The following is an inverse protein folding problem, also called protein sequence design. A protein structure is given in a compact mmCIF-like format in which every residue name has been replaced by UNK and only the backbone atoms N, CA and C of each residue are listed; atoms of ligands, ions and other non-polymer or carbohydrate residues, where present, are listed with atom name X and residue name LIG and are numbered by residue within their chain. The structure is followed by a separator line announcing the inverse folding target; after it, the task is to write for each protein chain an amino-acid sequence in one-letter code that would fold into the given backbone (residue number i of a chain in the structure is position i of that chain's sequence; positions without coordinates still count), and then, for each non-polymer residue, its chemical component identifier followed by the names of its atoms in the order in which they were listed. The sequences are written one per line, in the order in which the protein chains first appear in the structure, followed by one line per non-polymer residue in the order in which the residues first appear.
data_IF_998624073045
#
_entry.id   IF_998624073045
#
_cell.length_a   1.000
_cell.length_b   1.000
_cell.length_c   1.000
_cell.angle_alpha   90.00
_cell.angle_beta   90.00
_cell.angle_gamma   90.00
#
_symmetry.space_group_name_H-M   'P 1'
#
loop_
_entity.id
_entity.type
_entity.pdbx_description
1 polymer ?
#
# COMPACT_ATOMS: atom_id res chain seq x y z
N UNK A 1 10.78 -8.84 15.55
CA UNK A 1 11.09 -7.92 14.24
C UNK A 1 10.42 -6.85 14.30
N UNK A 2 11.62 -5.78 13.80
CA UNK A 2 10.61 -4.41 13.99
C UNK A 2 10.78 -4.04 12.56
N UNK A 3 9.31 -3.46 12.08
CA UNK A 3 8.76 -3.16 10.96
C UNK A 3 9.57 -2.68 9.75
N UNK A 4 10.10 -2.89 8.94
CA UNK A 4 10.73 -2.21 8.06
C UNK A 4 9.77 -0.95 7.71
N UNK A 5 10.81 0.57 7.93
CA UNK A 5 9.98 1.67 7.12
C UNK A 5 9.93 2.31 6.14
N UNK A 6 8.97 3.16 5.21
CA UNK A 6 9.09 3.32 3.83
C UNK A 6 8.62 4.53 3.89
N UNK A 7 9.25 5.27 2.53
CA UNK A 7 8.81 6.76 2.40
C UNK A 7 8.14 6.41 1.00
N UNK A 8 6.69 6.95 1.15
CA UNK A 8 6.13 6.82 -0.74
C UNK A 8 6.01 8.03 -0.88
N UNK A 9 6.65 8.13 -2.21
CA UNK A 9 6.91 9.37 -2.66
C UNK A 9 6.12 8.89 -4.47
N UNK A 10 5.24 10.30 -4.56
CA UNK A 10 4.35 9.91 -5.53
C UNK A 10 4.43 11.03 -6.93
N UNK A 11 4.50 10.77 -7.67
CA UNK A 11 4.59 11.89 -8.74
C UNK A 11 3.04 12.13 -9.50
N UNK A 12 2.52 13.16 -9.16
CA UNK A 12 1.13 13.05 -9.63
C UNK A 12 0.42 13.95 -11.00
N UNK A 13 2.07 13.87 -11.60
CA UNK A 13 1.97 14.12 -13.32
C UNK A 13 1.66 12.90 -14.16
N UNK A 14 2.48 11.78 -13.39
CA UNK A 14 2.27 10.17 -14.22
C UNK A 14 1.54 9.23 -13.97
N UNK A 15 0.95 9.39 -12.90
CA UNK A 15 0.31 8.62 -12.07
C UNK A 15 -1.48 9.10 -12.30
N UNK A 16 -2.19 8.28 -11.68
CA UNK A 16 -3.50 8.59 -12.04
C UNK A 16 -4.06 8.29 -10.21
N UNK A 17 -4.91 9.34 -10.32
CA UNK A 17 -5.47 9.19 -8.65
C UNK A 17 -5.85 7.62 -7.99
N UNK A 18 -6.66 6.80 -9.24
CA UNK A 18 -7.18 5.93 -9.29
C UNK A 18 -6.50 5.17 -8.21
N UNK A 19 -5.14 5.03 -8.21
CA UNK A 19 -4.57 3.99 -7.83
C UNK A 19 -4.13 3.71 -6.94
N UNK A 20 -4.47 5.02 -5.80
CA UNK A 20 -4.17 5.51 -4.49
C UNK A 20 -4.34 4.55 -3.21
N UNK A 21 -5.57 3.88 -3.70
CA UNK A 21 -5.93 2.76 -2.30
C UNK A 21 -5.03 1.45 -2.53
N UNK A 22 -4.86 1.35 -4.48
CA UNK A 22 -3.99 -0.13 -4.61
C UNK A 22 -2.73 0.38 -3.90
N UNK A 23 -2.40 1.63 -4.09
CA UNK A 23 -0.62 1.30 -3.98
C UNK A 23 -0.58 1.82 -2.08
N UNK A 24 -1.19 2.08 -1.29
CA UNK A 24 -1.22 1.95 -0.10
C UNK A 24 -1.24 0.31 0.97
N UNK A 25 -1.91 -0.16 0.15
CA UNK A 25 -2.82 -1.24 0.20
C UNK A 25 -1.51 -2.47 -0.29
N UNK A 26 -0.54 -2.21 -1.28
CA UNK A 26 0.32 -2.71 -1.64
C UNK A 26 1.56 -3.23 -0.65
N UNK A 27 1.79 -1.49 -0.53
CA UNK A 27 2.38 -1.24 0.71
C UNK A 27 2.50 -1.88 2.10
N UNK A 28 1.69 -1.95 2.21
CA UNK A 28 1.04 -2.81 3.48
C UNK A 28 2.36 -3.94 3.87
N UNK A 29 2.65 -5.19 2.29
CA UNK A 29 2.99 -6.41 2.38
C UNK A 29 4.71 -6.35 2.78
N UNK A 30 5.14 -4.45 2.50
CA UNK A 30 6.56 -4.47 2.41
C UNK A 30 7.17 -3.96 3.69
N UNK A 31 6.06 -3.23 4.70
CA UNK A 31 6.01 -2.62 5.80
C UNK A 31 5.41 -1.34 6.86
N UNK A 32 5.63 -0.57 7.04
CA UNK A 32 4.73 0.59 7.63
C UNK A 32 5.56 1.90 7.00
N UNK A 33 4.21 2.45 6.34
CA UNK A 33 4.84 3.89 5.65
C UNK A 33 4.54 5.09 6.73
N UNK A 34 5.58 5.52 6.88
CA UNK A 34 6.50 6.51 7.32
C UNK A 34 6.39 8.36 6.81
N UNK A 35 6.52 8.04 5.72
CA UNK A 35 6.37 9.38 4.94
C UNK A 35 5.21 8.67 3.37
N UNK A 36 4.26 9.27 3.70
CA UNK A 36 3.54 9.83 2.64
C UNK A 36 3.66 11.00 1.78
N UNK A 37 4.40 11.43 0.79
CA UNK A 37 4.49 12.30 -0.31
C UNK A 37 3.78 12.42 -1.48
N UNK A 38 3.26 13.49 -2.02
CA UNK A 38 3.09 13.55 -3.30
C UNK A 38 3.64 14.94 -3.84
N UNK A 39 3.97 14.51 -4.85
CA UNK A 39 4.73 16.27 -6.02
C UNK A 39 3.55 16.23 -7.03
N UNK A 40 3.48 17.56 -6.97
CA UNK A 40 2.59 18.19 -8.12
C UNK A 40 2.14 19.76 -8.35
N UNK A 41 1.66 20.30 -8.90
CA UNK A 41 1.46 22.12 -9.27
C UNK A 41 -0.27 21.73 -8.57
N UNK A 42 -0.81 21.77 -7.19
CA UNK A 42 -1.68 21.81 -6.73
C UNK A 42 -2.60 22.95 -6.67
N UNK A 43 -2.17 24.06 -7.89
CA UNK A 43 -2.46 25.18 -8.30
C UNK A 43 -3.56 24.45 -9.61
N UNK A 44 -2.93 23.91 -10.10
CA UNK A 44 -3.62 23.24 -11.70
C UNK A 44 -5.14 22.94 -11.59
N UNK A 45 -6.03 22.73 -12.44
CA UNK A 45 -7.25 22.13 -12.86
C UNK A 45 -7.30 21.39 -12.14
N UNK A 46 -6.43 20.11 -12.85
CA UNK A 46 -6.25 18.88 -12.29
C UNK A 46 -6.25 18.31 -10.86
N UNK A 47 -5.72 19.24 -10.32
CA UNK A 47 -5.68 19.22 -8.71
C UNK A 47 -6.86 18.78 -7.63
N UNK A 48 -7.97 19.53 -9.00
CA UNK A 48 -8.87 18.64 -7.90
C UNK A 48 -9.36 16.98 -7.73
N UNK A 49 -9.00 16.27 -8.50
CA UNK A 49 -8.84 15.17 -8.91
C UNK A 49 -8.69 14.17 -7.32
N UNK A 50 -7.44 14.91 -7.19
CA UNK A 50 -6.58 14.39 -6.25
C UNK A 50 -7.13 14.73 -4.63
N UNK A 51 -7.75 15.69 -4.89
CA UNK A 51 -8.55 16.16 -3.04
C UNK A 51 -8.91 15.09 -2.08
N UNK A 52 -10.05 14.27 -2.69
CA UNK A 52 -10.55 13.60 -1.77
C UNK A 52 -9.35 12.48 -1.34
N UNK A 53 -8.89 11.67 -2.49
CA UNK A 53 -7.96 10.96 -2.02
C UNK A 53 -6.82 11.15 -0.92
N UNK A 54 -6.36 12.48 -1.46
CA UNK A 54 -5.23 13.02 -0.53
C UNK A 54 -6.21 13.20 1.17
N UNK A 55 -7.14 14.01 1.36
CA UNK A 55 -7.65 13.53 2.56
C UNK A 55 -7.83 12.22 3.23
N UNK A 56 -8.18 11.71 2.48
CA UNK A 56 -8.80 10.36 3.07
C UNK A 56 -7.93 9.48 3.29
N UNK A 57 -6.64 9.29 2.62
CA UNK A 57 -5.38 8.73 2.88
C UNK A 57 -4.61 9.27 3.42
N UNK A 58 -4.28 10.63 4.20
CA UNK A 58 -3.81 11.77 5.24
C UNK A 58 -2.49 11.42 4.22
N UNK A 59 -2.09 12.04 3.07
CA UNK A 59 -1.05 12.22 2.16
C UNK A 59 -1.00 13.47 1.86
N UNK A 60 0.40 13.69 1.98
CA UNK A 60 1.11 15.36 2.04
C UNK A 60 1.25 15.82 0.83
N UNK A 61 0.26 16.93 0.16
CA UNK A 61 0.84 17.41 -1.06
C UNK A 61 1.93 18.30 -0.62
N UNK A 62 3.18 18.03 -2.22
CA UNK A 62 4.56 19.17 -2.03
C UNK A 62 3.91 19.85 -2.98
N UNK A 63 4.05 21.64 -2.84
CA UNK A 63 3.66 22.08 -3.73
C UNK A 63 4.96 22.35 -4.69
N UNK A 64 5.07 22.29 -6.47
CA UNK A 64 6.13 22.92 -7.07
C UNK A 64 5.23 23.49 -8.07
N UNK A 65 5.46 25.12 -8.28
CA UNK A 65 4.96 25.76 -9.57
C UNK A 65 5.63 25.34 -10.57
N UNK A 66 4.86 25.41 -11.75
CA UNK A 66 5.38 24.69 -12.99
C UNK A 66 6.20 26.36 -13.78
N UNK A 67 7.34 26.90 -13.27
CA UNK A 67 7.66 28.47 -13.58
C UNK A 67 7.66 28.34 -15.10
N UNK A 68 7.87 26.91 -16.02
CA UNK A 68 7.90 26.97 -17.82
C UNK A 68 7.13 25.65 -17.74
N UNK A 69 6.56 25.73 -19.13
CA UNK A 69 6.17 24.21 -20.06
C UNK A 69 7.43 23.77 -20.35
N UNK A 70 7.19 22.30 -20.08
CA UNK A 70 8.25 21.29 -20.14
C UNK A 70 9.42 21.25 -19.67
N UNK A 71 9.85 21.55 -18.11
CA UNK A 71 10.68 21.17 -17.04
C UNK A 71 9.89 20.54 -16.54
N UNK A 72 11.00 19.80 -15.94
CA UNK A 72 11.26 18.43 -14.85
C UNK A 72 11.13 18.79 -13.55
N UNK A 73 10.77 20.16 -12.81
CA UNK A 73 10.60 21.01 -12.10
C UNK A 73 9.63 19.72 -10.97
N UNK A 74 8.97 18.94 -11.08
CA UNK A 74 8.24 18.02 -9.77
C UNK A 74 9.25 17.30 -9.46
N UNK A 75 9.76 16.31 -10.80
CA UNK A 75 10.91 15.51 -10.41
C UNK A 75 11.41 15.86 -9.61
N UNK A 76 12.35 17.28 -9.76
CA UNK A 76 13.71 17.87 -9.22
C UNK A 76 13.00 17.95 -7.47
N UNK A 77 12.09 18.05 -7.28
CA UNK A 77 11.48 18.39 -6.25
C UNK A 77 11.00 16.71 -5.76
N UNK A 78 10.73 16.32 -6.06
CA UNK A 78 10.61 14.84 -5.58
C UNK A 78 12.02 14.11 -5.26
N UNK A 79 13.56 14.32 -6.25
CA UNK A 79 14.61 13.57 -6.07
C UNK A 79 15.37 14.53 -4.86
N UNK A 80 14.96 15.53 -4.89
CA UNK A 80 15.58 16.45 -3.93
C UNK A 80 15.24 15.81 -1.68
N UNK A 81 13.79 15.95 -2.08
CA UNK A 81 13.14 15.58 -1.35
C UNK A 81 13.33 13.83 -0.54
N UNK A 82 13.36 12.84 -1.36
CA UNK A 82 13.49 11.86 -1.45
C UNK A 82 15.35 11.69 -0.94
N UNK A 83 16.63 12.49 -1.30
CA UNK A 83 17.76 12.12 -0.60
C UNK A 83 17.53 12.98 0.83
N UNK A 84 16.80 14.12 0.70
CA UNK A 84 16.58 14.80 2.50
C UNK A 84 15.78 13.40 3.57
N UNK A 85 15.37 12.83 3.23
CA UNK A 85 14.93 11.82 3.93
C UNK A 85 15.67 10.68 3.83
N UNK A 86 16.44 10.38 2.77
CA UNK A 86 17.84 9.50 3.00
C UNK A 86 18.45 9.87 4.29
N UNK A 87 19.05 10.91 4.35
CA UNK A 87 19.96 11.51 5.25
C UNK A 87 19.02 11.42 6.51
N UNK A 88 17.79 11.47 7.28
CA UNK A 88 17.30 11.26 8.25
C UNK A 88 17.78 10.00 8.60
N UNK A 89 17.89 9.36 7.95
CA UNK A 89 18.14 7.69 8.69
C UNK A 89 16.64 7.05 9.20
N UNK A 90 15.98 7.57 8.82
CA UNK A 90 14.10 7.17 9.55
C UNK A 90 13.80 5.89 9.01
N UNK A 91 14.14 5.69 7.50
CA UNK A 91 13.36 4.67 6.82
C UNK A 91 14.26 3.84 6.25
N UNK A 92 14.13 2.55 6.22
CA UNK A 92 14.70 1.19 5.85
C UNK A 92 14.30 0.87 3.90
N UNK A 93 13.68 1.84 3.42
CA UNK A 93 13.63 1.77 2.47
C UNK A 93 12.60 2.77 1.44
N UNK A 94 12.16 2.56 0.17
CA UNK A 94 11.59 4.08 -0.40
C UNK A 94 10.66 3.50 -1.64
N UNK A 95 9.46 3.78 -1.89
CA UNK A 95 8.58 3.19 -3.00
C UNK A 95 8.53 4.62 -4.00
N UNK A 96 9.00 4.63 -4.94
CA UNK A 96 9.19 5.40 -5.94
C UNK A 96 7.85 5.43 -7.13
N UNK A 97 6.73 5.96 -6.88
CA UNK A 97 5.61 5.80 -8.06
C UNK A 97 5.50 6.42 -8.99
N UNK A 98 6.11 6.22 -10.10
CA UNK A 98 5.77 6.98 -11.27
C UNK A 98 6.10 5.86 -12.52
N UNK A 99 5.36 6.48 -13.43
CA UNK A 99 5.88 5.90 -14.79
C UNK A 99 7.28 6.40 -15.64
N UNK A 100 7.37 7.30 -15.18
CA UNK A 100 8.91 8.09 -16.21
C UNK A 100 10.27 7.53 -15.36
N UNK A 101 11.07 7.47 -16.50
CA UNK A 101 12.17 7.04 -16.50
C UNK A 101 13.28 8.07 -16.28
N UNK A 102 12.86 9.09 -16.03
CA UNK A 102 13.73 10.20 -14.86
C UNK A 102 14.45 9.83 -13.29
N UNK A 103 13.15 9.18 -12.63
CA UNK A 103 13.90 8.38 -11.92
C UNK A 103 14.65 7.29 -11.42
N UNK A 104 15.00 6.67 -12.78
CA UNK A 104 15.96 5.65 -13.27
C UNK A 104 17.56 5.55 -12.11
N UNK A 105 18.16 7.07 -12.22
CA UNK A 105 19.04 7.71 -11.55
C UNK A 105 18.86 7.51 -9.64
N UNK A 106 17.84 8.09 -9.50
CA UNK A 106 17.43 8.09 -7.94
C UNK A 106 17.10 6.92 -7.34
N UNK A 107 16.66 6.02 -8.15
CA UNK A 107 16.16 4.64 -7.57
C UNK A 107 17.40 3.60 -7.42
N UNK A 108 18.86 3.40 -8.55
CA UNK A 108 19.95 3.06 -8.77
C UNK A 108 20.58 3.62 -7.33
N UNK A 109 20.72 5.34 -7.03
CA UNK A 109 21.21 6.14 -6.05
C UNK A 109 21.05 5.92 -4.80
N UNK A 110 19.76 5.69 -4.44
CA UNK A 110 18.82 4.80 -3.25
C UNK A 110 19.65 3.35 -2.81
N UNK A 111 19.65 2.45 -3.78
CA UNK A 111 19.42 1.74 -3.61
C UNK A 111 21.63 0.95 -3.54
N UNK A 112 22.00 1.69 -3.58
CA UNK A 112 23.51 2.23 -3.75
C UNK A 112 24.26 2.50 -1.98
N UNK A 113 22.70 3.56 -1.57
CA UNK A 113 23.18 3.57 -0.14
C UNK A 113 22.16 2.59 0.67
N UNK A 114 22.05 1.58 0.14
CA UNK A 114 21.44 0.01 0.90
C UNK A 114 20.12 0.43 1.29
N UNK A 115 19.46 1.13 0.79
CA UNK A 115 18.04 1.01 1.12
C UNK A 115 17.00 0.08 -0.07
N UNK A 116 15.84 -0.09 0.54
CA UNK A 116 15.26 -1.29 -0.36
C UNK A 116 14.11 -0.49 -1.43
N UNK A 117 14.37 -0.44 -2.94
CA UNK A 117 13.35 0.48 -3.30
C UNK A 117 12.92 -0.14 -4.50
N UNK A 118 11.41 0.28 -4.16
CA UNK A 118 10.32 -0.51 -4.51
C UNK A 118 9.86 0.85 -5.71
N UNK A 119 9.38 0.23 -6.84
CA UNK A 119 8.76 0.82 -8.09
C UNK A 119 7.48 0.49 -8.09
N UNK A 120 6.27 1.40 -8.42
CA UNK A 120 5.30 1.01 -8.62
C UNK A 120 4.79 2.53 -9.87
N UNK A 121 4.39 1.60 -10.97
CA UNK A 121 3.82 1.97 -12.04
C UNK A 121 3.19 1.82 -12.94
N UNK A 122 2.99 2.44 -14.22
CA UNK A 122 1.93 2.07 -15.37
C UNK A 122 2.73 0.83 -16.24
N UNK A 123 2.18 -0.11 -17.12
CA UNK A 123 2.86 -0.75 -18.08
C UNK A 123 3.84 0.23 -19.08
N UNK A 124 3.32 1.33 -19.49
CA UNK A 124 4.18 2.43 -20.31
C UNK A 124 5.82 2.73 -19.42
N UNK A 125 5.73 2.01 -18.15
CA UNK A 125 7.32 2.42 -17.38
C UNK A 125 8.73 2.03 -18.34
N UNK A 126 9.41 2.77 -18.68
CA UNK A 126 10.55 2.23 -19.06
C UNK A 126 10.94 1.33 -18.45
N UNK A 127 12.03 0.55 -18.86
CA UNK A 127 12.66 -1.20 -18.47
C UNK A 127 13.86 -0.52 -17.62
N UNK A 128 14.26 0.58 -17.96
CA UNK A 128 15.63 1.16 -17.25
C UNK A 128 15.22 1.42 -15.68
N UNK A 129 14.14 1.88 -15.35
CA UNK A 129 13.87 2.21 -14.10
C UNK A 129 12.78 1.23 -13.50
N UNK A 130 12.32 -0.18 -13.88
CA UNK A 130 12.00 -1.59 -13.34
C UNK A 130 13.24 -2.07 -13.26
N UNK A 131 14.34 -2.19 -13.32
CA UNK A 131 15.50 -2.79 -13.64
C UNK A 131 16.36 -1.94 -12.28
N UNK A 132 16.13 -0.60 -12.39
CA UNK A 132 17.06 0.12 -10.97
C UNK A 132 16.26 0.01 -9.89
N UNK A 133 15.16 -0.68 -9.93
CA UNK A 133 14.39 -0.82 -8.66
C UNK A 133 14.62 -2.40 -7.80
N UNK A 134 14.73 -2.35 -6.62
CA UNK A 134 14.28 -4.14 -5.97
C UNK A 134 13.65 -4.77 -6.35
N UNK A 135 12.30 -3.98 -6.60
CA UNK A 135 10.90 -4.71 -6.79
C UNK A 135 9.89 -3.68 -7.87
N UNK A 136 9.93 -4.07 -8.79
CA UNK A 136 8.95 -3.42 -9.80
C UNK A 136 7.51 -3.87 -9.38
N UNK A 137 6.48 -3.48 -9.23
CA UNK A 137 5.04 -3.09 -9.20
C UNK A 137 4.50 -2.72 -10.31
N UNK A 138 3.65 -3.80 -11.03
CA UNK A 138 2.42 -3.11 -11.87
C UNK A 138 1.14 -2.77 -11.66
N UNK A 139 0.97 -1.35 -11.70
CA UNK A 139 -0.58 -0.63 -11.41
C UNK A 139 -1.53 -1.12 -11.68
N UNK A 140 -1.41 -1.38 -13.44
CA UNK A 140 -2.56 -1.94 -14.00
C UNK A 140 -2.71 -3.42 -13.29
N UNK A 141 -2.00 -4.14 -13.65
CA UNK A 141 -2.45 -5.63 -12.87
C UNK A 141 -2.48 -5.74 -11.78
N UNK A 142 -2.27 -4.71 -10.54
CA UNK A 142 -2.86 -5.00 -9.57
C UNK A 142 -4.62 -4.66 -9.93
N UNK A 143 -4.33 -3.70 -10.50
CA UNK A 143 -5.94 -3.33 -11.04
C UNK A 143 -7.20 -3.68 -11.17
N UNK A 144 -6.13 -4.95 -12.58
CA UNK A 144 -7.44 -5.83 -12.85
C UNK A 144 -7.29 -6.89 -12.03
N UNK A 145 -6.70 -7.39 -11.30
CA UNK A 145 -6.77 -8.20 -10.13
C UNK A 145 -7.45 -7.63 -9.11
N UNK A 146 -7.91 -6.72 -8.86
CA UNK A 146 -9.19 -6.03 -7.93
C UNK A 146 -10.72 -6.06 -8.46
N UNK A 147 -10.44 -5.77 -9.94
CA UNK A 147 -12.04 -5.55 -10.81
C UNK A 147 -12.04 -6.89 -10.95
N UNK A 148 -11.35 -7.72 -11.22
CA UNK A 148 -11.66 -9.37 -11.19
C UNK A 148 -12.52 -10.10 -10.11
N UNK A 149 -11.84 -9.52 -8.47
CA UNK A 149 -12.48 -9.97 -7.49
C UNK A 149 -13.29 -9.37 -7.39
N UNK A 150 -13.86 -8.33 -7.92
CA UNK A 150 -15.01 -7.17 -7.25
C UNK A 150 -15.92 -7.94 -7.96
N UNK A 151 -15.29 -8.46 -9.19
CA UNK A 151 -16.98 -8.63 -10.25
C UNK A 151 -17.07 -10.51 -10.06
N UNK A 152 -16.18 -10.93 -9.21
CA UNK A 152 -16.75 -12.50 -8.60
C UNK A 152 -17.16 -12.07 -7.42
N UNK A 153 -17.48 -10.92 -6.89
CA UNK A 153 -18.00 -11.03 -5.48
C UNK A 153 -19.49 -10.42 -6.05
N UNK A 154 -19.73 -9.72 -6.87
CA UNK A 154 -21.03 -8.82 -7.24
C UNK A 154 -22.18 -9.69 -7.72
N UNK A 155 -21.66 -10.92 -8.41
CA UNK A 155 -22.45 -12.05 -8.70
C UNK A 155 -23.41 -13.06 -7.57
N UNK A 156 -22.63 -12.61 -6.52
CA UNK A 156 -23.15 -12.83 -5.07
C UNK A 156 -24.20 -12.35 -4.16
N UNK A 157 -23.62 -11.00 -4.25
CA UNK A 157 -24.67 -10.59 -3.74
C UNK A 157 -25.19 -9.14 -3.89
N UNK A 158 -26.73 -8.66 -4.00
CA UNK A 158 -27.49 -8.20 -4.11
C UNK A 158 -27.88 -7.61 -3.30
N UNK A 159 -27.25 -6.46 -1.86
CA UNK A 159 -28.22 -5.87 -0.89
C UNK A 159 -27.60 -5.19 -0.34
N UNK A 160 -27.53 -4.38 -0.20
CA UNK A 160 -27.47 -3.33 0.97
C UNK A 160 -26.44 -2.15 0.98
N UNK A 161 -26.92 -0.68 1.27
CA UNK A 161 -26.06 0.26 1.50
C UNK A 161 -25.92 0.63 2.53
N UNK A 162 -24.56 0.84 3.40
CA UNK A 162 -24.73 2.29 4.40
C UNK A 162 -23.10 2.12 4.67
N UNK A 163 -22.38 3.34 4.48
CA UNK A 163 -21.39 3.92 5.42
C UNK A 163 -20.05 3.26 5.70
N UNK A 164 -18.90 4.09 4.91
CA UNK A 164 -17.46 3.43 4.88
C UNK A 164 -17.44 2.62 6.18
N UNK A 165 -18.05 1.36 5.89
CA UNK A 165 -17.02 0.20 6.46
C UNK A 165 -16.45 -0.76 5.48
N UNK A 166 -15.37 -1.28 6.07
CA UNK A 166 -14.61 -1.37 4.80
C UNK A 166 -15.77 -3.16 4.36
N UNK A 167 -15.02 -3.64 3.38
CA UNK A 167 -16.32 -4.65 3.00
C UNK A 167 -16.03 -5.61 3.36
N UNK A 168 -16.20 -6.81 3.86
CA UNK A 168 -16.33 -7.97 4.70
C UNK A 168 -15.17 -8.74 3.63
N UNK A 169 -15.96 -8.94 2.47
CA UNK A 169 -15.08 -9.23 1.42
C UNK A 169 -13.77 -9.16 1.52
N UNK A 170 -13.44 -8.05 1.56
CA UNK A 170 -11.99 -7.18 1.41
C UNK A 170 -10.87 -7.69 2.23
N UNK A 171 -11.51 -7.89 4.10
CA UNK A 171 -11.16 -8.62 5.23
C UNK A 171 -11.19 -10.22 5.06
N UNK A 172 -12.28 -10.69 4.01
CA UNK A 172 -11.56 -12.38 3.91
C UNK A 172 -10.60 -12.85 3.37
N UNK A 173 -10.26 -11.54 2.28
CA UNK A 173 -9.37 -12.11 1.34
C UNK A 173 -7.89 -11.73 1.83
N UNK A 174 -8.06 -10.58 2.93
CA UNK A 174 -6.92 -9.99 3.81
C UNK A 174 -6.36 -11.31 5.04
N UNK A 175 -7.22 -11.96 5.18
CA UNK A 175 -7.31 -13.03 5.61
C UNK A 175 -6.53 -14.19 5.27
N UNK A 176 -6.88 -14.38 3.87
CA UNK A 176 -6.68 -15.66 3.24
C UNK A 176 -5.42 -15.28 2.80
N UNK A 177 -5.18 -14.33 2.22
CA UNK A 177 -3.07 -13.53 1.79
C UNK A 177 -2.44 -14.03 3.43
N UNK A 178 -2.70 -13.42 4.53
CA UNK A 178 -2.21 -13.75 5.44
C UNK A 178 -1.94 -15.52 5.74
N UNK A 179 -3.12 -16.38 5.49
CA UNK A 179 -2.69 -17.98 6.04
C UNK A 179 -2.03 -18.20 5.09
N UNK A 180 -1.96 -18.03 3.64
CA UNK A 180 -1.34 -18.49 2.31
C UNK A 180 0.40 -17.99 2.88
N UNK A 181 1.00 -16.55 3.16
CA UNK A 181 2.24 -16.33 3.21
C UNK A 181 2.52 -17.07 4.79
N UNK A 182 2.18 -17.17 5.58
CA UNK A 182 2.22 -18.18 6.89
C UNK A 182 2.23 -19.79 6.33
N UNK A 183 1.88 -20.16 5.85
CA UNK A 183 1.81 -21.72 5.09
C UNK A 183 2.74 -21.62 4.39
N UNK A 184 3.33 -20.77 3.34
CA UNK A 184 4.06 -21.02 2.50
C UNK A 184 5.91 -21.00 3.22
N UNK A 185 5.40 -20.51 4.33
CA UNK A 185 6.61 -20.26 5.61
C UNK A 185 6.98 -21.54 5.95
N UNK A 186 5.90 -22.53 6.58
CA UNK A 186 5.29 -23.50 7.32
C UNK A 186 5.43 -23.24 9.00
N UNK A 187 4.87 -22.39 9.29
CA UNK A 187 4.07 -21.05 10.19
C UNK A 187 2.85 -21.67 10.21
N UNK A 188 2.01 -21.22 11.37
CA UNK A 188 0.68 -21.48 11.62
C UNK A 188 0.49 -20.09 11.97
N UNK A 189 -0.39 -19.95 11.58
CA UNK A 189 -1.07 -18.80 12.22
C UNK A 189 -2.26 -18.56 12.58
N UNK A 190 -1.66 -17.25 14.20
CA UNK A 190 -2.00 -16.87 14.96
C UNK A 190 -3.38 -15.46 15.09
N UNK A 191 -4.46 -16.06 15.68
CA UNK A 191 -5.57 -14.36 15.48
C UNK A 191 -4.83 -13.70 16.07
N UNK A 192 -3.89 -13.20 17.35
CA UNK A 192 -3.23 -12.28 17.12
C UNK A 192 -2.42 -11.49 16.08
N UNK A 193 -1.36 -12.27 15.30
CA UNK A 193 -0.83 -11.91 13.90
C UNK A 193 -2.29 -11.70 12.72
N UNK A 194 -3.27 -12.16 12.42
CA UNK A 194 -4.68 -11.67 11.89
C UNK A 194 -4.55 -10.48 12.23
N UNK A 195 -5.06 -10.15 13.50
CA UNK A 195 -5.52 -8.88 14.19
C UNK A 195 -4.53 -7.75 13.72
N UNK A 196 -3.46 -7.91 14.23
CA UNK A 196 -2.33 -7.08 13.98
C UNK A 196 -2.31 -6.58 12.42
N UNK A 197 -1.99 -7.47 11.94
CA UNK A 197 -2.02 -7.29 10.08
C UNK A 197 -3.05 -6.54 9.67
N UNK A 198 -4.31 -7.07 10.15
CA UNK A 198 -5.66 -6.07 9.61
C UNK A 198 -5.72 -5.00 10.01
N UNK A 199 -5.27 -4.41 11.06
CA UNK A 199 -5.21 -2.95 11.80
C UNK A 199 -4.11 -2.48 10.86
N UNK A 200 -2.96 -2.75 10.89
CA UNK A 200 -1.76 -2.39 9.88
C UNK A 200 -2.63 -1.94 7.96
N UNK A 201 -3.28 -3.08 7.86
CA UNK A 201 -3.78 -2.94 6.46
C UNK A 201 -4.56 -1.53 6.43
N UNK A 202 -5.47 -1.79 7.26
CA UNK A 202 -6.30 -1.22 7.53
C UNK A 202 -6.94 0.08 8.91
N UNK A 203 -6.74 0.74 9.03
CA UNK A 203 -6.48 1.39 10.40
C UNK A 203 -7.41 2.30 11.16
N UNK A 204 -8.70 1.63 10.19
CA UNK A 204 -10.43 1.96 10.84
C UNK A 204 -10.95 0.59 11.64
N UNK A 205 -10.06 -0.58 11.29
CA UNK A 205 -10.85 -1.66 11.15
C UNK A 205 -11.01 -1.87 12.55
N UNK A 206 -12.34 -2.21 12.79
CA UNK A 206 -12.67 -2.77 14.46
C UNK A 206 -13.82 -3.61 14.23
N UNK A 207 -13.58 -4.89 14.77
CA UNK A 207 -14.63 -5.82 14.73
C UNK A 207 -15.75 -5.64 15.30
N UNK A 208 -16.10 -4.44 16.31
CA UNK A 208 -17.48 -3.62 16.46
C UNK A 208 -18.01 -3.09 15.61
N UNK A 209 -17.39 -2.58 14.29
CA UNK A 209 -18.00 -1.85 13.42
C UNK A 209 -19.01 -2.77 12.56
N UNK A 210 -18.65 -3.90 12.70
CA UNK A 210 -19.53 -5.21 11.82
C UNK A 210 -19.99 -6.26 13.10
N UNK A 211 -20.83 -5.15 13.86
CA UNK A 211 -21.49 -5.83 15.08
C UNK A 211 -21.26 -7.57 16.15
N UNK A 212 -19.98 -7.83 16.42
CA UNK A 212 -18.82 -8.31 16.56
C UNK A 212 -18.24 -7.96 18.14
N UNK A 213 -18.15 -8.50 19.06
CA UNK A 213 -17.28 -8.09 20.14
C UNK A 213 -16.38 -8.79 20.35
N UNK A 214 -15.48 -9.84 19.23
CA UNK A 214 -14.25 -9.96 19.60
C UNK A 214 -13.80 -10.97 18.07
N UNK A 215 -12.74 -10.93 17.37
CA UNK A 215 -12.26 -10.96 16.36
C UNK A 215 -12.50 -12.50 15.67
N UNK A 216 -12.24 -13.35 16.87
CA UNK A 216 -12.29 -14.58 17.12
C UNK A 216 -13.83 -14.76 16.42
N UNK A 217 -14.66 -14.34 17.53
CA UNK A 217 -16.24 -14.53 16.55
C UNK A 217 -16.53 -13.88 14.97
N UNK A 218 -16.06 -12.80 14.83
CA UNK A 218 -16.09 -12.13 13.62
C UNK A 218 -15.81 -13.28 12.35
N UNK A 219 -14.44 -13.47 12.83
CA UNK A 219 -13.88 -14.73 11.69
C UNK A 219 -14.87 -16.02 12.30
N UNK A 220 -15.01 -16.52 12.94
CA UNK A 220 -16.00 -17.88 12.75
C UNK A 220 -16.89 -17.88 12.05
N UNK A 221 -18.16 -16.77 11.96
CA UNK A 221 -18.75 -16.27 11.33
C UNK A 221 -18.67 -16.15 9.64
N UNK A 222 -17.41 -16.09 9.34
CA UNK A 222 -17.07 -15.72 7.89
C UNK A 222 -16.95 -17.46 7.57
N UNK A 223 -17.77 -18.09 6.07
CA UNK A 223 -17.70 -19.22 5.37
C UNK A 223 -16.05 -19.35 5.16
N UNK A 224 -16.06 -20.72 5.94
CA UNK A 224 -14.72 -20.73 4.96
C UNK A 224 -13.65 -20.91 6.34
N UNK A 225 -13.93 -20.16 7.45
CA UNK A 225 -12.98 -19.87 8.32
C UNK A 225 -13.55 -21.00 9.85
N UNK A 226 -12.32 -21.27 10.60
CA UNK A 226 -12.88 -22.06 11.90
C UNK A 226 -11.54 -21.73 13.14
N UNK A 227 -11.48 -20.92 13.91
CA UNK A 227 -10.71 -20.72 14.92
C UNK A 227 -10.69 -22.07 15.78
N UNK A 228 -9.65 -22.79 15.98
CA UNK A 228 -9.35 -23.88 17.17
C UNK A 228 -8.69 -23.35 17.75
N UNK A 229 -8.52 -23.67 19.32
CA UNK A 229 -7.41 -23.81 20.59
C UNK A 229 -6.71 -24.75 20.42
N UNK A 230 -5.34 -24.31 19.70
CA UNK A 230 -4.43 -25.15 20.58
C UNK A 230 -3.84 -25.18 21.77
N UNK A 231 -3.71 -26.27 22.56
CA UNK A 231 -3.32 -26.16 23.60
C UNK A 231 -1.77 -26.65 23.07
N UNK A 232 -0.86 -25.62 23.77
CA UNK A 232 0.50 -26.11 23.79
C UNK A 232 0.88 -26.25 25.09
N UNK A 233 0.91 -28.30 25.55
CA UNK A 233 1.46 -28.42 26.72
C UNK A 233 2.74 -27.73 27.53
N UNK A 234 2.72 -26.99 28.85
CA UNK A 234 3.61 -27.01 28.86
C UNK A 234 5.34 -27.71 28.85
N UNK A 235 6.54 -27.99 28.24
CA UNK A 235 7.42 -28.61 28.36
C UNK A 235 7.79 -28.54 29.97
N UNK A 236 7.58 -29.82 30.04
CA UNK A 236 8.34 -30.61 31.63
C UNK A 236 9.77 -30.12 31.65
N UNK A 237 9.85 -29.16 32.68
CA UNK A 237 11.32 -28.56 33.21
C UNK A 237 12.24 -30.19 33.60
#
# INVERSE_FOLDING_TARGET
MDDKRYAVLIDSDNISSKYISIILDEMTKYGVITYKRIYGDWTSPQAGKWKKELMENSITPIQQFRNTVGKNATDSTLIIDAMDILYTKNVDGFCIVSSDGDFTRLASRLRESGMEVIGMGENKTPRSFRAACSVFTDLELLQDQEDEEITAVNNKQRSNRSHNIIRISKIENAIIEIIQENDNKGKQTDLGEIGSRLQKKYSDFDVRNYGYSSLSTFINEMDGFKTCLLYTSPSPR
#
